data_IF_698848583651
#
_entry.id   IF_698848583651
#
_cell.length_a   1.000
_cell.length_b   1.000
_cell.length_c   1.000
_cell.angle_alpha   90.00
_cell.angle_beta   90.00
_cell.angle_gamma   90.00
#
_symmetry.space_group_name_H-M   'P 1'
#
loop_
_entity.id
_entity.type
_entity.pdbx_description
1 polymer ?
#
# COMPACT_ATOMS: atom_id res chain seq x y z
N UNK A 1 11.14 18.64 0.89
CA UNK A 1 9.82 18.00 0.75
C UNK A 1 8.84 18.72 0.48
N UNK A 2 7.90 18.01 -0.76
CA UNK A 2 6.30 18.08 -1.00
C UNK A 2 5.74 18.20 0.66
N UNK A 3 4.51 18.92 0.72
CA UNK A 3 3.60 18.90 2.00
C UNK A 3 2.80 17.66 2.51
N UNK A 4 2.74 17.21 3.36
CA UNK A 4 2.06 15.71 3.55
C UNK A 4 0.88 15.47 2.64
N UNK A 5 -0.17 16.70 2.96
CA UNK A 5 -1.22 16.74 2.17
C UNK A 5 -1.25 16.48 0.15
N UNK A 6 0.27 16.51 -0.31
CA UNK A 6 0.11 16.38 -1.57
C UNK A 6 0.93 15.21 -1.62
N UNK A 7 1.88 14.54 -0.96
CA UNK A 7 1.94 13.34 -1.17
C UNK A 7 0.55 11.99 -0.61
N UNK A 8 0.14 12.28 0.14
CA UNK A 8 -1.16 11.40 0.25
C UNK A 8 -2.07 11.85 -0.85
N UNK A 9 -2.13 12.79 -1.79
CA UNK A 9 -2.91 12.94 -2.70
C UNK A 9 -1.51 12.54 -4.00
N UNK A 10 -0.50 12.47 -4.21
CA UNK A 10 0.14 11.76 -5.13
C UNK A 10 0.33 10.49 -5.02
N UNK A 11 0.20 9.91 -3.37
CA UNK A 11 0.07 7.96 -3.62
C UNK A 11 -1.02 7.85 -4.10
N UNK A 12 -2.50 8.26 -3.82
CA UNK A 12 -3.95 8.43 -3.95
C UNK A 12 -4.09 8.00 -6.00
N UNK A 13 -3.34 8.82 -6.40
CA UNK A 13 -3.59 8.92 -7.78
C UNK A 13 -2.61 8.31 -8.38
N UNK A 14 -1.37 8.00 -8.25
CA UNK A 14 -0.92 6.53 -8.20
C UNK A 14 -1.48 5.31 -8.05
N UNK A 15 -2.36 5.12 -7.09
CA UNK A 15 -3.06 3.98 -6.77
C UNK A 15 -4.32 3.75 -7.82
N UNK A 16 -4.83 4.66 -8.34
CA UNK A 16 -5.93 4.97 -9.17
C UNK A 16 -5.47 4.60 -10.45
N UNK A 17 -4.23 4.57 -10.89
CA UNK A 17 -4.06 4.66 -12.26
C UNK A 17 -3.77 2.93 -12.30
N UNK A 18 -2.76 2.21 -11.31
CA UNK A 18 -2.59 0.48 -11.03
C UNK A 18 -4.15 -0.15 -11.18
N UNK A 19 -4.87 0.73 -10.66
CA UNK A 19 -6.38 -0.08 -10.32
C UNK A 19 -6.80 0.14 -11.89
N UNK A 20 -6.90 1.37 -12.29
CA UNK A 20 -7.65 1.61 -13.73
C UNK A 20 -7.05 0.65 -15.10
N UNK A 21 -5.66 1.22 -14.99
CA UNK A 21 -4.54 0.00 -15.70
C UNK A 21 -4.48 -1.50 -15.83
N UNK A 22 -5.41 -1.97 -14.54
CA UNK A 22 -5.26 -3.04 -14.10
C UNK A 22 -3.53 -4.06 -14.16
N UNK A 23 -2.39 -2.99 -13.37
CA UNK A 23 -1.20 -2.95 -13.07
C UNK A 23 -0.79 -4.27 -13.22
N UNK A 24 0.58 -4.91 -13.59
CA UNK A 24 0.77 -6.49 -13.60
C UNK A 24 1.51 -6.26 -12.04
N UNK A 25 1.78 -7.66 -11.38
CA UNK A 25 2.34 -7.71 -10.02
C UNK A 25 3.41 -7.30 -9.67
N UNK A 26 4.34 -6.33 -10.77
CA UNK A 26 6.20 -5.61 -10.66
C UNK A 26 5.56 -4.60 -9.97
N UNK A 27 4.66 -3.90 -11.06
CA UNK A 27 4.18 -2.02 -10.59
C UNK A 27 3.77 -1.97 -9.75
N UNK A 28 2.79 -3.42 -8.81
CA UNK A 28 1.75 -3.31 -7.84
C UNK A 28 3.06 -3.51 -6.56
N UNK A 29 3.94 -3.82 -6.83
CA UNK A 29 5.28 -3.97 -5.74
C UNK A 29 5.76 -3.00 -5.80
N UNK A 30 6.05 -2.42 -6.83
CA UNK A 30 6.85 -1.55 -6.57
C UNK A 30 6.17 -0.13 -5.97
N UNK A 31 4.71 -0.14 -6.04
CA UNK A 31 3.66 1.12 -5.49
C UNK A 31 4.06 0.48 -3.62
N UNK A 32 3.90 -0.62 -3.75
CA UNK A 32 3.89 -1.17 -2.01
C UNK A 32 5.37 -0.51 -1.20
N UNK A 33 6.22 -0.74 -1.79
CA UNK A 33 7.54 0.34 -1.34
C UNK A 33 7.45 1.36 -0.97
N UNK A 34 6.63 2.39 -2.18
CA UNK A 34 6.39 3.47 -1.93
C UNK A 34 5.18 3.84 -1.10
N UNK A 35 4.20 2.78 -0.85
CA UNK A 35 3.36 3.11 0.00
C UNK A 35 4.02 3.22 1.28
N UNK A 36 4.87 2.22 1.44
CA UNK A 36 5.98 1.91 3.08
C UNK A 36 6.21 3.72 3.34
N UNK A 37 7.07 4.07 2.15
CA UNK A 37 7.85 5.19 1.88
C UNK A 37 7.19 6.39 2.80
N UNK A 38 5.86 6.63 1.85
CA UNK A 38 4.98 7.54 2.03
C UNK A 38 4.45 7.81 3.59
N UNK A 39 4.20 5.87 4.28
CA UNK A 39 3.70 5.70 5.89
C UNK A 39 4.51 6.25 6.50
N UNK A 40 5.92 6.01 6.47
CA UNK A 40 7.17 6.65 7.22
C UNK A 40 7.35 8.05 7.06
N UNK A 41 6.78 8.84 5.85
CA UNK A 41 7.52 9.86 5.99
C UNK A 41 6.33 10.98 6.72
N UNK A 42 4.86 10.30 6.36
CA UNK A 42 3.82 11.11 7.35
C UNK A 42 3.93 10.46 8.73
N UNK A 43 4.54 9.64 9.55
CA UNK A 43 4.78 9.38 10.90
C UNK A 43 6.08 10.20 11.40
N UNK A 44 6.85 10.92 10.65
CA UNK A 44 7.73 12.01 10.88
C UNK A 44 7.46 12.56 11.01
N UNK A 45 5.93 13.50 10.02
CA UNK A 45 6.19 14.52 9.51
C UNK A 45 4.52 15.12 10.39
N UNK A 46 3.80 14.12 10.73
CA UNK A 46 2.28 14.48 11.46
C UNK A 46 2.40 14.09 13.03
N UNK A 47 2.72 15.52 13.92
CA UNK A 47 2.56 15.25 15.44
C UNK A 47 1.03 14.96 15.62
N UNK A 48 -0.18 14.77 15.36
CA UNK A 48 -1.31 14.59 15.67
C UNK A 48 -1.44 13.03 15.76
N UNK A 49 -1.16 12.56 17.18
CA UNK A 49 -2.03 11.12 17.53
C UNK A 49 -3.11 10.67 16.59
N UNK A 50 -3.79 11.61 16.68
CA UNK A 50 -5.44 10.82 15.98
C UNK A 50 -5.30 10.39 14.34
N UNK A 51 -4.56 11.55 13.74
CA UNK A 51 -4.27 11.01 12.68
C UNK A 51 -3.00 9.76 12.18
N UNK A 52 -2.27 9.97 13.03
CA UNK A 52 -0.78 8.70 13.17
C UNK A 52 -1.94 7.60 13.50
N UNK A 53 -2.29 7.52 14.44
CA UNK A 53 -3.77 6.41 14.22
C UNK A 53 -3.91 5.50 13.12
N UNK A 54 -4.84 6.66 11.78
CA UNK A 54 -4.87 5.75 10.88
C UNK A 54 -3.87 6.18 9.96
N UNK A 55 -2.64 6.66 10.00
CA UNK A 55 -1.38 6.21 8.96
C UNK A 55 -0.61 4.98 9.93
N UNK A 56 -0.91 4.63 11.22
CA UNK A 56 -0.18 3.23 11.51
C UNK A 56 -1.31 1.86 10.87
N UNK A 57 -2.78 2.17 10.85
CA UNK A 57 -3.73 1.29 9.97
C UNK A 57 -3.24 1.17 8.33
N UNK A 58 -2.42 1.69 7.98
CA UNK A 58 -2.40 1.68 6.50
C UNK A 58 -1.47 0.14 6.35
N UNK A 59 -1.95 -0.54 5.31
CA UNK A 59 -0.98 -2.03 4.88
C UNK A 59 0.15 -1.91 4.88
N UNK A 60 0.91 -2.50 5.40
CA UNK A 60 2.11 -2.49 5.35
C UNK A 60 3.15 -4.25 4.66
N UNK A 61 4.25 -3.92 3.87
CA UNK A 61 4.20 -4.80 2.98
C UNK A 61 6.23 -5.75 3.71
N UNK A 62 6.05 -5.82 4.80
CA UNK A 62 7.21 -6.53 5.05
C UNK A 62 7.86 -7.59 3.98
N UNK A 63 8.33 -7.24 3.36
CA UNK A 63 9.62 -8.40 2.64
C UNK A 63 10.99 -8.52 3.34
N UNK A 64 10.87 -8.60 4.74
CA UNK A 64 11.64 -9.33 5.00
C UNK A 64 12.73 -10.06 4.15
N UNK A 65 13.95 -9.88 3.86
CA UNK A 65 14.76 -10.60 2.82
C UNK A 65 15.54 -11.78 4.22
N UNK A 66 15.11 -11.11 5.26
CA UNK A 66 15.70 -12.52 6.34
C UNK A 66 14.76 -13.15 7.16
N UNK A 67 14.83 -14.75 7.45
CA UNK A 67 14.14 -15.38 8.44
C UNK A 67 12.54 -15.84 7.72
N UNK A 68 12.79 -16.65 7.36
CA UNK A 68 11.70 -17.48 7.02
C UNK A 68 11.17 -18.22 8.81
N UNK A 69 10.75 -17.36 9.29
CA UNK A 69 10.39 -17.86 10.89
C UNK A 69 9.23 -16.76 11.83
N UNK A 70 7.97 -17.15 11.40
CA UNK A 70 7.32 -16.56 12.30
C UNK A 70 7.04 -15.29 12.62
N UNK A 71 6.31 -14.45 11.22
CA UNK A 71 4.86 -13.97 11.59
C UNK A 71 4.89 -12.98 10.15
N UNK A 72 4.42 -13.85 9.53
CA UNK A 72 3.94 -12.70 8.10
C UNK A 72 2.89 -12.46 7.94
N UNK A 73 2.62 -11.29 8.74
CA UNK A 73 1.62 -10.52 8.79
C UNK A 73 1.33 -9.50 7.34
N UNK A 74 2.34 -9.78 6.72
CA UNK A 74 2.22 -8.79 5.53
C UNK A 74 1.07 -9.62 4.15
N UNK A 75 0.24 -8.74 4.30
CA UNK A 75 -1.05 -9.15 3.23
C UNK A 75 -0.18 -9.60 1.58
N UNK A 76 0.47 -8.59 1.71
CA UNK A 76 1.29 -8.84 -0.17
C UNK A 76 2.12 -9.95 -0.01
N UNK A 77 3.16 -10.21 1.04
CA UNK A 77 4.43 -11.63 0.80
C UNK A 77 2.99 -12.89 0.42
N UNK A 78 1.91 -12.54 0.82
CA UNK A 78 0.97 -13.98 0.62
C UNK A 78 0.62 -13.78 -0.89
N UNK A 79 0.27 -12.80 -1.27
CA UNK A 79 0.23 -12.63 -2.84
C UNK A 79 1.16 -12.83 -3.81
N UNK A 80 2.25 -12.65 -3.61
CA UNK A 80 3.43 -12.72 -3.86
C UNK A 80 3.94 -13.91 -4.20
N UNK A 81 4.00 -15.13 -3.16
CA UNK A 81 4.02 -16.09 -2.87
C UNK A 81 2.98 -17.59 -3.66
N UNK A 82 2.41 -16.84 -4.01
CA UNK A 82 1.07 -17.51 -4.55
C UNK A 82 1.86 -17.94 -6.57
N UNK A 83 2.54 -16.72 -7.19
CA UNK A 83 2.64 -16.54 -8.00
C UNK A 83 4.01 -17.19 -8.63
N UNK A 84 4.96 -17.59 -7.64
CA UNK A 84 6.18 -17.79 -7.93
C UNK A 84 6.27 -19.37 -8.66
N UNK A 85 5.27 -20.04 -8.04
CA UNK A 85 5.24 -21.56 -8.31
C UNK A 85 4.31 -21.86 -9.75
N UNK A 86 5.56 -22.34 -10.77
CA UNK A 86 4.84 -22.27 -12.22
C UNK A 86 4.05 -23.22 -13.19
N UNK A 87 3.99 -23.06 -14.40
CA UNK A 87 3.10 -23.69 -15.34
C UNK A 87 1.39 -24.16 -15.53
N UNK A 88 1.30 -23.97 -13.54
CA UNK A 88 -0.61 -23.12 -13.41
C UNK A 88 -0.71 -21.87 -13.55
N UNK A 89 0.34 -21.02 -13.86
CA UNK A 89 0.64 -20.29 -13.31
C UNK A 89 -0.44 -18.96 -14.17
N UNK A 90 -0.82 -18.97 -15.20
CA UNK A 90 -1.77 -17.90 -15.86
C UNK A 90 -3.30 -17.48 -14.76
N UNK A 91 -4.00 -18.87 -14.39
CA UNK A 91 -4.90 -18.52 -13.85
C UNK A 91 -5.15 -18.07 -12.11
N UNK A 92 -3.96 -18.41 -12.14
CA UNK A 92 -3.27 -18.20 -10.77
C UNK A 92 -3.05 -16.58 -10.33
N UNK A 93 -2.33 -16.35 -11.19
CA UNK A 93 -1.69 -14.68 -11.02
C UNK A 93 -2.43 -14.03 -11.97
N UNK A 94 -3.91 -14.26 -12.45
CA UNK A 94 -4.85 -13.31 -12.42
C UNK A 94 -5.50 -13.44 -11.43
N UNK A 95 -5.67 -14.39 -10.18
CA UNK A 95 -6.13 -14.00 -9.08
C UNK A 95 -5.43 -13.11 -7.98
N UNK A 96 -4.03 -13.57 -7.95
CA UNK A 96 -3.06 -13.06 -7.34
C UNK A 96 -2.90 -11.43 -7.25
N UNK A 97 -3.36 -11.15 -9.31
CA UNK A 97 -3.26 -9.63 -9.37
C UNK A 97 -4.08 -8.67 -8.82
N UNK A 98 -5.23 -9.95 -9.02
CA UNK A 98 -6.80 -8.87 -8.62
C UNK A 98 -6.89 -8.90 -7.37
N UNK A 99 -6.41 -9.40 -6.21
CA UNK A 99 -6.36 -9.47 -4.97
C UNK A 99 -5.31 -8.55 -4.31
N UNK A 100 -4.18 -8.40 -5.46
CA UNK A 100 -3.08 -7.55 -5.35
C UNK A 100 -3.64 -5.95 -5.19
N UNK A 101 -4.60 -5.68 -6.61
CA UNK A 101 -5.02 -4.25 -6.64
C UNK A 101 -6.22 -4.42 -5.78
N UNK A 102 -7.17 -5.48 -4.92
CA UNK A 102 -7.95 -5.06 -3.72
C UNK A 102 -7.08 -4.84 -2.30
N UNK A 103 -5.72 -4.91 -2.49
CA UNK A 103 -5.19 -4.67 -1.23
C UNK A 103 -5.23 -2.85 -1.82
N UNK A 104 -4.45 -2.83 -2.92
CA UNK A 104 -4.49 -1.44 -3.94
C UNK A 104 -5.55 -0.50 -3.20
N UNK A 105 -6.70 -0.77 -3.03
CA UNK A 105 -8.13 -0.38 -3.45
C UNK A 105 -7.89 0.41 -1.69
N UNK A 106 -7.25 -0.67 -0.79
CA UNK A 106 -7.73 -0.43 1.00
C UNK A 106 -6.63 0.60 1.25
N UNK A 107 -5.87 0.40 0.55
CA UNK A 107 -4.51 1.44 0.91
C UNK A 107 -4.84 2.85 0.39
N UNK A 108 -5.47 3.12 -0.81
CA UNK A 108 -6.13 4.14 -1.44
C UNK A 108 -7.05 4.71 -0.69
N UNK A 109 -7.88 4.11 -0.04
CA UNK A 109 -8.93 4.25 0.58
C UNK A 109 -8.78 4.78 2.44
N UNK A 110 -7.79 4.08 2.72
CA UNK A 110 -6.93 4.76 3.98
C UNK A 110 -6.44 6.06 3.54
N UNK A 111 -5.61 6.21 2.81
CA UNK A 111 -5.06 7.36 2.22
C UNK A 111 -6.32 8.75 2.12
N UNK A 112 -7.07 8.59 1.30
CA UNK A 112 -8.11 8.91 0.89
C UNK A 112 -8.63 9.60 2.50
N UNK A 113 -9.21 8.70 3.47
CA UNK A 113 -9.18 8.96 5.09
C UNK A 113 -8.15 9.60 5.63
N UNK A 114 -6.93 10.03 5.89
CA UNK A 114 -6.19 10.66 6.17
C UNK A 114 -5.77 11.87 5.79
N UNK A 115 -6.45 12.46 4.17
CA UNK A 115 -7.12 13.30 3.39
C UNK A 115 -7.49 14.37 4.48
N UNK A 116 -9.26 13.50 4.49
CA UNK A 116 -10.25 14.15 4.74
C UNK A 116 -9.76 14.54 5.95
N UNK A 117 -9.42 13.70 7.25
CA UNK A 117 -8.67 14.18 8.71
C UNK A 117 -8.08 15.66 8.52
N UNK A 118 -6.82 15.36 7.83
CA UNK A 118 -6.11 16.32 7.39
C UNK A 118 -6.74 17.70 7.35
N UNK A 119 -7.50 17.68 6.23
CA UNK A 119 -8.59 18.80 5.86
C UNK A 119 -9.63 19.37 6.88
N UNK A 120 -10.10 18.91 7.48
CA UNK A 120 -11.20 18.91 8.62
C UNK A 120 -10.14 19.67 9.63
N UNK A 121 -9.46 19.05 10.19
CA UNK A 121 -8.92 19.49 11.29
C UNK A 121 -7.71 20.51 11.26
N UNK A 122 -7.59 21.25 9.70
CA UNK A 122 -6.80 22.51 9.44
C UNK A 122 -7.28 23.63 8.60
N UNK A 123 -8.83 23.80 9.45
CA UNK A 123 -9.84 24.47 8.66
C UNK A 123 -10.03 25.47 10.03
#
# INVERSE_FOLDING_TARGET
MASPLRQIQDIQVQAERLISNKANLDQIAEFSKYSDEIKFYLMENIDDEEILSYVRDIPTFEIEESELKKTAEGIFAGILSIASYGLAGYFRNQRARDKALDVVRDIRSKYASIEFMCRNYFE
#
